data_IF_098226846009
#
_entry.id   IF_098226846009
#
_cell.length_a   1.000
_cell.length_b   1.000
_cell.length_c   1.000
_cell.angle_alpha   90.00
_cell.angle_beta   90.00
_cell.angle_gamma   90.00
#
_symmetry.space_group_name_H-M   'P 1'
#
loop_
_entity.id
_entity.type
_entity.pdbx_description
1 polymer ?
#
# COMPACT_ATOMS: atom_id res chain seq x y z
N UNK A 1 15.09 5.85 20.01
CA UNK A 1 13.29 6.23 20.75
C UNK A 1 12.67 5.25 19.68
N UNK A 2 12.17 4.04 20.81
CA UNK A 2 11.82 3.07 19.95
C UNK A 2 9.81 3.13 19.70
N UNK A 3 9.73 3.40 18.66
CA UNK A 3 8.85 3.30 18.03
C UNK A 3 8.01 2.05 18.20
N UNK A 4 6.64 1.66 19.25
CA UNK A 4 6.68 0.43 18.93
C UNK A 4 6.09 -0.38 17.85
N UNK A 5 7.31 -1.33 17.87
CA UNK A 5 7.31 -1.83 16.17
C UNK A 5 5.84 -2.34 15.85
N UNK A 6 4.87 -2.25 15.14
CA UNK A 6 3.79 -1.96 13.76
C UNK A 6 3.30 -3.40 14.11
N UNK A 7 4.67 -4.93 14.52
CA UNK A 7 4.31 -6.02 14.22
C UNK A 7 3.03 -6.40 15.10
N UNK A 8 3.12 -5.81 16.39
CA UNK A 8 2.18 -6.74 17.61
C UNK A 8 0.74 -5.80 16.75
N UNK A 9 0.29 -4.42 16.18
CA UNK A 9 -0.50 -4.14 15.77
C UNK A 9 -1.31 -4.72 14.60
N UNK A 10 -0.35 -5.21 13.79
CA UNK A 10 -0.70 -5.72 12.40
C UNK A 10 -1.23 -7.16 12.70
N UNK A 11 -0.30 -7.98 12.91
CA UNK A 11 -0.70 -9.29 13.20
C UNK A 11 -1.89 -9.84 14.18
N UNK A 12 -1.97 -8.88 15.20
CA UNK A 12 -3.52 -9.06 16.04
C UNK A 12 -4.25 -8.78 15.65
N UNK A 13 -4.70 -7.97 14.68
CA UNK A 13 -5.74 -7.59 13.83
C UNK A 13 -6.84 -8.83 13.52
N UNK A 14 -8.45 -8.65 13.78
CA UNK A 14 -9.26 -9.82 13.10
C UNK A 14 -9.60 -10.00 11.68
N UNK A 15 -8.56 -9.09 11.26
CA UNK A 15 -8.15 -8.80 9.32
C UNK A 15 -8.13 -10.44 9.18
N UNK A 16 -8.43 -10.47 7.58
CA UNK A 16 -7.90 -11.83 6.72
C UNK A 16 -6.62 -12.31 6.76
N UNK A 17 -6.15 -13.36 6.50
CA UNK A 17 -4.30 -13.12 6.81
C UNK A 17 -3.73 -12.58 5.42
N UNK A 18 -4.77 -12.35 4.11
CA UNK A 18 -4.33 -11.66 2.92
C UNK A 18 -3.87 -10.36 2.79
N UNK A 19 -4.71 -9.55 4.10
CA UNK A 19 -4.80 -8.68 3.87
C UNK A 19 -3.39 -7.80 5.50
N UNK A 20 -3.28 -9.02 6.31
CA UNK A 20 -1.91 -8.68 7.05
C UNK A 20 -0.70 -9.04 6.68
N UNK A 21 -0.93 -9.81 5.61
CA UNK A 21 0.52 -10.09 4.63
C UNK A 21 0.64 -9.18 3.98
N UNK A 22 -0.30 -8.47 3.31
CA UNK A 22 0.06 -7.58 2.21
C UNK A 22 0.50 -6.25 3.41
N UNK A 23 -0.14 -5.49 4.20
CA UNK A 23 0.17 -4.54 4.86
C UNK A 23 1.49 -4.78 5.70
N UNK A 24 2.02 -5.81 6.04
CA UNK A 24 3.51 -5.92 6.49
C UNK A 24 4.53 -5.92 5.28
N UNK A 25 4.15 -6.43 4.03
CA UNK A 25 4.84 -6.19 2.78
C UNK A 25 4.87 -4.57 2.25
N UNK A 26 3.98 -4.50 2.37
CA UNK A 26 3.86 -2.55 1.95
C UNK A 26 4.51 -1.93 3.15
N UNK A 27 4.68 -2.11 4.59
CA UNK A 27 5.29 -1.49 5.55
C UNK A 27 6.83 -1.63 4.67
N UNK A 28 7.27 -2.52 4.85
CA UNK A 28 8.57 -2.91 4.31
C UNK A 28 9.19 -2.62 2.98
N UNK A 29 8.15 -2.48 2.30
CA UNK A 29 8.34 -1.42 1.25
C UNK A 29 8.63 -2.88 -0.11
N UNK A 30 8.25 -4.12 0.80
CA UNK A 30 8.59 -5.00 -0.10
C UNK A 30 7.21 -6.00 -0.80
N UNK A 31 6.56 -5.70 -1.10
CA UNK A 31 4.73 -6.15 -1.72
C UNK A 31 5.58 -6.40 -2.92
N UNK A 32 4.44 -7.37 -3.78
CA UNK A 32 5.10 -7.72 -4.96
C UNK A 32 4.81 -6.71 -5.87
N UNK A 33 4.91 -5.98 -6.11
CA UNK A 33 4.77 -4.33 -7.17
C UNK A 33 5.82 -4.76 -8.16
N UNK A 34 5.70 -4.74 -9.49
CA UNK A 34 6.82 -4.91 -10.90
C UNK A 34 8.57 -4.43 -10.15
N UNK A 35 8.57 -3.19 -9.24
CA UNK A 35 9.67 -2.56 -9.15
C UNK A 35 10.46 -3.42 -8.55
N UNK A 36 9.65 -4.21 -7.22
CA UNK A 36 10.41 -5.11 -6.43
C UNK A 36 10.67 -6.24 -7.50
N UNK A 37 9.77 -6.83 -8.34
CA UNK A 37 10.25 -8.07 -9.03
C UNK A 37 11.63 -7.69 -9.75
N UNK A 38 11.52 -6.40 -10.07
CA UNK A 38 12.80 -5.93 -11.14
C UNK A 38 14.09 -6.47 -10.24
N UNK A 39 13.97 -5.65 -9.28
CA UNK A 39 14.93 -5.60 -7.98
C UNK A 39 15.74 -7.03 -7.68
N UNK A 40 14.20 -7.89 -7.56
CA UNK A 40 14.57 -9.29 -7.35
C UNK A 40 15.42 -10.17 -8.62
N UNK A 41 15.79 -9.26 -9.95
CA UNK A 41 16.18 -9.36 -11.19
C UNK A 41 15.59 -10.57 -12.06
N UNK A 42 14.09 -10.37 -11.28
CA UNK A 42 12.66 -11.35 -12.31
C UNK A 42 12.28 -9.82 -13.57
N UNK A 43 12.64 -10.23 -15.07
CA UNK A 43 12.24 -9.79 -16.11
C UNK A 43 11.32 -9.28 -16.33
N UNK A 44 10.48 -8.02 -15.85
CA UNK A 44 9.10 -8.01 -16.11
C UNK A 44 9.45 -6.27 -16.80
N UNK A 45 8.32 -6.08 -17.85
CA UNK A 45 8.33 -4.59 -17.74
C UNK A 45 7.22 -3.50 -16.23
N UNK A 46 8.13 -2.57 -15.77
CA UNK A 46 7.50 -1.89 -15.20
C UNK A 46 6.63 -1.33 -15.80
N UNK A 47 5.09 -1.49 -15.32
CA UNK A 47 4.08 -0.35 -15.69
C UNK A 47 2.88 -0.84 -14.84
N UNK A 48 2.22 0.21 -13.99
CA UNK A 48 0.99 -0.16 -13.58
C UNK A 48 0.05 -0.45 -13.79
N UNK A 49 -0.59 -1.66 -13.65
CA UNK A 49 -1.45 -2.76 -14.41
C UNK A 49 -3.36 -2.10 -14.25
N UNK A 50 -3.11 -0.95 -13.61
CA UNK A 50 -4.93 -0.23 -13.04
C UNK A 50 -4.81 0.76 -13.91
N UNK A 51 -3.89 2.05 -13.86
CA UNK A 51 -4.01 2.78 -14.41
C UNK A 51 -3.13 3.25 -15.93
N UNK A 52 -2.32 2.05 -16.04
CA UNK A 52 -1.54 2.11 -17.42
C UNK A 52 -0.40 2.96 -17.52
N UNK A 53 -0.56 4.14 -16.28
CA UNK A 53 0.25 5.61 -16.99
C UNK A 53 1.55 5.87 -15.90
N UNK A 54 1.61 5.00 -15.81
CA UNK A 54 2.98 5.41 -14.46
C UNK A 54 3.71 4.26 -13.79
N UNK A 55 4.83 3.98 -13.47
CA UNK A 55 5.54 3.18 -12.87
C UNK A 55 4.51 2.45 -11.74
N UNK A 56 5.03 0.69 -11.63
CA UNK A 56 3.93 0.50 -10.46
C UNK A 56 5.12 -0.01 -9.22
N UNK A 57 4.86 1.21 -8.20
CA UNK A 57 5.87 1.19 -7.06
C UNK A 57 4.70 0.85 -5.82
N UNK A 58 5.29 0.69 -4.49
CA UNK A 58 4.66 1.14 -3.49
C UNK A 58 3.66 2.47 -2.89
N UNK A 59 4.20 3.14 -3.44
CA UNK A 59 4.13 4.56 -3.23
C UNK A 59 3.16 4.84 -4.47
N UNK A 60 2.91 4.51 -5.29
CA UNK A 60 2.27 4.10 -6.81
C UNK A 60 0.98 3.72 -6.46
N UNK A 61 1.38 2.73 -5.27
CA UNK A 61 0.16 1.68 -5.04
C UNK A 61 -1.23 2.54 -4.29
N UNK A 62 -1.08 3.75 -3.30
CA UNK A 62 -1.52 4.59 -2.82
C UNK A 62 -1.88 5.73 -3.79
N UNK A 63 -1.39 6.49 -4.39
CA UNK A 63 -1.60 7.46 -4.95
C UNK A 63 -2.00 7.04 -6.99
N UNK A 64 -2.00 5.85 -7.10
CA UNK A 64 -2.89 5.03 -8.16
C UNK A 64 -4.45 6.22 -8.66
N UNK A 65 -4.33 6.81 -9.62
CA UNK A 65 -5.32 7.34 -9.86
C UNK A 65 -6.96 6.25 -10.16
N UNK A 66 -6.48 4.99 -10.36
CA UNK A 66 -7.70 3.83 -9.67
C UNK A 66 -7.79 3.66 -8.71
N UNK A 67 -6.80 3.38 -7.76
CA UNK A 67 -7.02 3.56 -6.30
C UNK A 67 -7.47 4.76 -5.73
N UNK A 68 -7.16 5.79 -6.03
CA UNK A 68 -7.90 7.14 -5.55
C UNK A 68 -9.21 7.34 -5.52
N UNK A 69 -9.59 6.49 -6.80
CA UNK A 69 -11.06 6.87 -7.45
C UNK A 69 -11.63 6.00 -6.07
N UNK A 70 -11.38 4.70 -5.87
CA UNK A 70 -11.85 3.66 -5.16
C UNK A 70 -11.99 4.13 -3.64
N UNK A 71 -10.98 4.48 -3.24
CA UNK A 71 -10.79 5.24 -1.53
C UNK A 71 -11.58 6.43 -1.53
N UNK A 72 -11.42 7.90 -2.61
CA UNK A 72 -12.81 8.28 -2.16
C UNK A 72 -14.45 7.91 -2.36
N UNK A 73 -14.87 7.07 -2.89
CA UNK A 73 -15.67 6.48 -3.08
C UNK A 73 -16.12 6.13 -1.40
N UNK A 74 -14.96 5.77 -0.94
CA UNK A 74 -15.27 4.57 0.54
C UNK A 74 -15.46 5.80 1.26
N UNK A 75 -14.43 6.73 1.44
CA UNK A 75 -14.08 8.07 1.94
C UNK A 75 -15.84 8.81 2.32
N UNK A 76 -16.59 8.85 0.51
CA UNK A 76 -17.26 9.81 0.37
C UNK A 76 -19.06 8.83 1.42
N UNK A 77 -19.05 7.44 0.71
CA UNK A 77 -20.17 6.77 1.71
C UNK A 77 -19.85 7.05 2.77
N UNK A 78 -18.76 6.52 3.59
CA UNK A 78 -18.95 6.54 5.25
C UNK A 78 -19.07 7.92 5.34
N UNK A 79 -18.93 9.37 5.39
CA UNK A 79 -18.55 10.64 5.55
C UNK A 79 -17.23 10.67 6.26
N UNK A 80 -16.30 10.30 6.00
CA UNK A 80 -14.71 10.06 6.35
C UNK A 80 -14.09 11.53 5.89
N UNK A 81 -13.37 11.56 6.86
CA UNK A 81 -12.21 12.86 6.27
C UNK A 81 -10.81 12.25 6.31
N UNK A 82 -10.59 12.09 5.06
CA UNK A 82 -9.14 11.30 4.72
C UNK A 82 -8.43 12.36 4.04
N UNK A 83 -6.82 12.07 4.55
CA UNK A 83 -5.88 12.63 3.78
C UNK A 83 -5.11 11.36 2.89
N UNK A 84 -4.31 11.46 2.02
CA UNK A 84 -3.83 10.14 1.45
C UNK A 84 -2.83 10.50 1.83
N UNK A 85 -1.74 9.42 2.91
CA UNK A 85 -0.80 8.79 3.42
C UNK A 85 0.38 8.92 1.80
N UNK A 86 1.32 9.26 2.42
CA UNK A 86 3.22 9.79 1.21
C UNK A 86 3.22 7.98 1.19
N UNK A 87 2.93 7.30 2.32
CA UNK A 87 3.84 5.76 2.21
C UNK A 87 2.45 4.94 3.15
N UNK A 88 2.85 3.67 2.84
CA UNK A 88 2.20 3.04 3.80
C UNK A 88 2.61 2.87 5.32
N UNK A 89 4.29 3.26 5.67
CA UNK A 89 4.42 3.87 7.02
C UNK A 89 3.71 5.08 7.52
N UNK A 90 3.50 6.35 6.89
CA UNK A 90 2.64 7.01 7.51
C UNK A 90 0.82 6.65 7.60
N UNK A 91 0.56 5.71 6.84
CA UNK A 91 -0.61 5.69 7.07
C UNK A 91 -0.82 4.82 7.94
N UNK A 92 0.32 3.82 8.88
CA UNK A 92 0.13 3.13 10.27
C UNK A 92 0.51 3.41 11.33
N UNK A 93 0.99 5.05 11.21
CA UNK A 93 1.64 6.31 12.40
C UNK A 93 0.53 7.42 12.76
N UNK A 94 0.08 7.50 11.96
CA UNK A 94 -1.40 7.96 11.72
C UNK A 94 -2.69 8.16 12.49
#
# INVERSE_FOLDING_TARGET
MLVNWPCKSIWKTKLSPKVICFSWLALLEASLTQDNLIGRKIHIVNRCFLCHQALETNRHLLHCPVATGIWNMFISVFGLKWVMPRSFKDALVS
#
